data_IF_115634785372
#
_entry.id   IF_115634785372
#
_cell.length_a   1.000
_cell.length_b   1.000
_cell.length_c   1.000
_cell.angle_alpha   90.00
_cell.angle_beta   90.00
_cell.angle_gamma   90.00
#
_symmetry.space_group_name_H-M   'P 1'
#
loop_
_entity.id
_entity.type
_entity.pdbx_description
1 polymer ?
#
# COMPACT_ATOMS: atom_id res chain seq x y z
N UNK A 1 -30.15 -22.62 -20.83
CA UNK A 1 -30.37 -22.15 -21.83
C UNK A 1 -29.29 -20.95 -21.42
N UNK A 2 -27.88 -20.18 -21.34
CA UNK A 2 -27.48 -18.87 -21.39
C UNK A 2 -26.15 -18.87 -21.12
N UNK A 3 -25.43 -19.72 -21.97
CA UNK A 3 -24.13 -20.20 -22.45
C UNK A 3 -23.30 -19.00 -23.30
N UNK A 4 -23.84 -18.19 -23.33
CA UNK A 4 -23.39 -17.14 -24.70
C UNK A 4 -22.77 -15.82 -24.55
N UNK A 5 -23.35 -15.52 -22.92
CA UNK A 5 -22.67 -14.33 -22.81
C UNK A 5 -21.84 -14.19 -21.53
N UNK A 6 -21.41 -15.23 -20.89
CA UNK A 6 -19.93 -15.42 -19.83
C UNK A 6 -18.96 -15.47 -20.50
N UNK A 7 -18.86 -15.56 -22.00
CA UNK A 7 -17.19 -15.98 -22.69
C UNK A 7 -16.77 -13.97 -23.14
N UNK A 8 -18.09 -13.05 -23.59
CA UNK A 8 -17.90 -12.15 -24.02
C UNK A 8 -17.29 -10.85 -22.81
N UNK A 9 -18.33 -11.01 -21.49
CA UNK A 9 -17.81 -10.47 -20.28
C UNK A 9 -16.44 -11.24 -19.54
N UNK A 10 -15.88 -12.15 -19.54
CA UNK A 10 -14.86 -12.57 -19.54
C UNK A 10 -14.16 -12.21 -20.25
N UNK A 11 -13.62 -12.10 -21.18
CA UNK A 11 -12.79 -10.96 -22.57
C UNK A 11 -12.64 -9.95 -21.93
N UNK A 12 -13.71 -9.11 -21.59
CA UNK A 12 -13.76 -7.85 -21.56
C UNK A 12 -12.90 -7.23 -20.21
N UNK A 13 -13.23 -8.16 -19.22
CA UNK A 13 -12.73 -8.03 -18.04
C UNK A 13 -11.39 -8.68 -18.04
N UNK A 14 -10.84 -9.92 -18.76
CA UNK A 14 -9.10 -9.83 -19.03
C UNK A 14 -8.53 -9.19 -19.50
N UNK A 15 -9.46 -8.16 -20.96
CA UNK A 15 -8.50 -6.93 -21.49
C UNK A 15 -8.54 -6.16 -20.36
N UNK A 16 -8.89 -5.61 -19.58
CA UNK A 16 -9.26 -4.77 -19.06
C UNK A 16 -7.86 -4.93 -17.55
N UNK A 17 -8.08 -6.34 -17.50
CA UNK A 17 -6.80 -6.29 -16.47
C UNK A 17 -5.45 -6.29 -17.05
N UNK A 18 -5.81 -6.98 -18.51
CA UNK A 18 -4.43 -6.70 -18.91
C UNK A 18 -4.05 -5.07 -19.44
N UNK A 19 -4.73 -4.35 -18.94
CA UNK A 19 -4.22 -2.58 -19.56
C UNK A 19 -3.85 -2.25 -18.22
N UNK A 20 -4.62 -2.91 -17.53
CA UNK A 20 -4.35 -2.24 -15.38
C UNK A 20 -3.00 -2.64 -15.51
N UNK A 21 -2.47 -4.04 -15.31
CA UNK A 21 -1.50 -4.61 -15.47
C UNK A 21 -0.06 -4.10 -16.35
N UNK A 22 -0.27 -4.04 -17.66
CA UNK A 22 0.56 -3.05 -18.84
C UNK A 22 0.53 -1.65 -17.63
N UNK A 23 -0.22 -1.10 -17.49
CA UNK A 23 -0.48 0.61 -16.34
C UNK A 23 0.55 0.11 -15.29
N UNK A 24 0.50 -0.67 -14.60
CA UNK A 24 1.22 -1.11 -13.27
C UNK A 24 2.43 -1.30 -13.52
N UNK A 25 2.98 -1.77 -14.43
CA UNK A 25 4.38 -2.14 -14.69
C UNK A 25 4.80 -1.17 -15.41
N UNK A 26 4.80 -0.14 -16.02
CA UNK A 26 5.14 0.59 -16.82
C UNK A 26 5.04 2.18 -15.73
N UNK A 27 4.23 2.31 -15.06
CA UNK A 27 4.40 2.90 -13.83
C UNK A 27 5.05 2.98 -12.70
N UNK A 28 5.73 1.85 -12.45
CA UNK A 28 6.39 1.25 -11.68
C UNK A 28 8.26 1.27 -12.26
N UNK A 29 8.08 1.12 -13.58
CA UNK A 29 9.18 1.21 -14.39
C UNK A 29 10.05 2.42 -14.57
N UNK A 30 9.10 3.54 -14.96
CA UNK A 30 9.36 5.17 -15.15
C UNK A 30 8.80 6.02 -15.16
N UNK A 31 7.84 5.63 -13.90
CA UNK A 31 6.91 6.53 -13.58
C UNK A 31 5.81 6.82 -14.33
N UNK A 32 4.40 7.87 -13.42
CA UNK A 32 3.36 7.67 -14.16
C UNK A 32 3.78 8.75 -15.37
N UNK A 33 3.82 10.14 -14.91
CA UNK A 33 4.14 11.03 -16.05
C UNK A 33 5.07 10.86 -17.28
N UNK A 34 6.02 9.91 -17.14
CA UNK A 34 6.86 9.40 -18.07
C UNK A 34 6.11 8.15 -19.29
N UNK A 35 4.81 7.86 -18.88
CA UNK A 35 4.26 7.11 -19.66
C UNK A 35 2.83 7.78 -20.54
N UNK A 36 2.79 7.06 -21.16
CA UNK A 36 1.53 7.62 -22.49
C UNK A 36 0.86 6.12 -22.65
N UNK A 37 -0.48 6.99 -23.24
CA UNK A 37 -1.79 5.53 -22.93
C UNK A 37 -0.67 4.64 -24.67
N UNK A 38 -0.34 5.08 -25.40
CA UNK A 38 -0.08 4.26 -26.83
C UNK A 38 1.21 3.42 -25.94
N UNK A 39 1.76 3.55 -25.28
CA UNK A 39 2.76 2.55 -24.13
C UNK A 39 2.21 1.36 -23.53
N UNK A 40 1.34 1.83 -22.83
CA UNK A 40 0.65 1.36 -22.36
C UNK A 40 -0.56 0.09 -23.09
N UNK A 41 -1.07 0.62 -24.07
CA UNK A 41 -1.29 -0.16 -25.02
C UNK A 41 -0.43 -1.57 -25.98
N UNK A 42 0.75 -1.09 -25.92
CA UNK A 42 1.69 -1.68 -27.00
C UNK A 42 1.90 -3.18 -25.86
N UNK A 43 2.06 -2.62 -24.46
CA UNK A 43 2.42 -3.64 -23.20
C UNK A 43 1.55 -4.56 -22.74
N UNK A 44 0.20 -3.73 -23.19
CA UNK A 44 -1.09 -5.10 -23.07
C UNK A 44 -1.23 -5.42 -24.61
N UNK A 45 -0.60 -5.50 -25.39
CA UNK A 45 -1.42 -6.27 -26.51
C UNK A 45 -2.62 -5.68 -27.06
N UNK A 46 -2.73 -4.55 -27.33
CA UNK A 46 -3.80 -4.21 -27.65
C UNK A 46 -3.76 -2.70 -28.00
N UNK A 47 -4.74 -2.61 -29.21
CA UNK A 47 -4.43 -0.97 -29.47
C UNK A 47 -5.18 0.07 -29.00
N UNK A 48 -4.56 1.15 -28.71
CA UNK A 48 -4.91 2.51 -28.33
C UNK A 48 -6.62 2.65 -28.10
N UNK A 49 -7.01 2.25 -29.50
CA UNK A 49 -8.61 2.50 -29.79
C UNK A 49 -9.22 1.70 -28.30
N UNK A 50 -9.03 0.55 -27.93
CA UNK A 50 -8.86 -0.31 -27.11
C UNK A 50 -8.97 -0.09 -25.62
N UNK A 51 -8.07 0.98 -25.34
CA UNK A 51 -7.63 0.84 -24.17
C UNK A 51 -8.68 2.66 -23.81
N UNK A 52 -8.58 3.41 -24.73
CA UNK A 52 -9.91 4.14 -24.61
C UNK A 52 -11.38 3.61 -24.59
N UNK A 53 -11.55 2.53 -25.33
CA UNK A 53 -12.92 1.84 -24.89
C UNK A 53 -13.52 1.69 -23.13
N UNK A 54 -12.18 1.01 -22.26
CA UNK A 54 -12.19 0.99 -21.37
C UNK A 54 -11.76 2.20 -20.20
N UNK A 55 -10.54 3.04 -20.28
CA UNK A 55 -10.35 3.98 -19.56
C UNK A 55 -10.69 5.20 -20.21
N UNK A 56 -11.18 6.79 -19.89
CA UNK A 56 -11.28 8.28 -20.20
C UNK A 56 -9.75 8.55 -20.73
N UNK A 57 -8.93 8.21 -19.83
CA UNK A 57 -7.48 8.75 -19.98
C UNK A 57 -6.24 7.98 -19.58
N UNK A 58 -5.37 8.23 -19.00
CA UNK A 58 -4.19 7.77 -18.33
C UNK A 58 -4.13 7.49 -16.92
N UNK A 59 -4.99 8.52 -16.00
CA UNK A 59 -5.22 8.81 -14.84
C UNK A 59 -6.69 7.83 -14.54
N UNK A 60 -7.36 7.19 -14.88
CA UNK A 60 -8.51 5.83 -14.61
C UNK A 60 -7.62 5.13 -14.45
N UNK A 61 -6.78 4.93 -15.69
CA UNK A 61 -5.53 3.27 -15.18
C UNK A 61 -4.91 3.60 -13.83
N UNK A 62 -4.28 4.81 -13.73
CA UNK A 62 -3.09 5.03 -12.37
C UNK A 62 -4.95 4.79 -11.25
N UNK A 63 -5.48 5.15 -11.22
CA UNK A 63 -6.15 4.40 -10.25
C UNK A 63 -6.49 3.49 -9.82
N UNK A 64 -7.04 2.71 -11.14
CA UNK A 64 -7.16 1.24 -10.87
C UNK A 64 -5.59 0.42 -10.11
N UNK A 65 -4.49 1.30 -10.69
CA UNK A 65 -3.08 1.07 -10.34
C UNK A 65 -2.81 0.89 -8.81
N UNK A 66 -4.02 2.02 -8.32
CA UNK A 66 -3.52 2.72 -6.80
C UNK A 66 -4.37 1.47 -6.14
N UNK A 67 -5.45 1.00 -6.59
CA UNK A 67 -6.08 0.04 -5.57
C UNK A 67 -5.50 -1.40 -5.75
N UNK A 68 -4.70 -1.81 -6.30
CA UNK A 68 -4.18 -2.98 -6.79
C UNK A 68 -2.71 -2.81 -5.27
N UNK A 69 -2.14 -1.71 -5.73
CA UNK A 69 -0.97 -1.26 -5.12
C UNK A 69 -1.42 -0.98 -3.84
N UNK A 70 -2.75 -0.47 -3.04
CA UNK A 70 -2.90 -0.44 -2.04
C UNK A 70 -3.14 -1.90 -1.03
N UNK A 71 -3.62 -2.87 -1.92
CA UNK A 71 -3.73 -4.58 -1.81
C UNK A 71 -2.79 -4.78 -1.24
N UNK A 72 -1.51 -4.87 -1.98
CA UNK A 72 -0.11 -4.87 -2.23
C UNK A 72 0.63 -5.02 -0.66
N UNK A 73 0.24 -3.38 -0.68
CA UNK A 73 1.15 -2.92 0.47
C UNK A 73 0.06 -3.46 1.88
N UNK A 74 -0.77 -3.52 1.93
CA UNK A 74 -1.50 -3.53 3.51
C UNK A 74 -1.64 -5.00 3.44
N UNK A 75 -2.33 -5.79 2.32
CA UNK A 75 -2.53 -7.24 2.52
C UNK A 75 -1.40 -7.81 3.54
N UNK A 76 0.15 -7.47 3.35
CA UNK A 76 1.20 -8.57 4.02
C UNK A 76 0.76 -8.42 5.32
N UNK A 77 0.87 -7.16 6.16
CA UNK A 77 0.64 -6.51 7.36
C UNK A 77 -0.19 -6.66 8.16
N UNK A 78 -1.94 -6.71 7.22
CA UNK A 78 -3.04 -7.60 7.91
C UNK A 78 -2.58 -8.59 8.38
N UNK A 79 -1.99 -9.60 7.40
CA UNK A 79 -2.22 -11.14 7.25
C UNK A 79 -1.18 -11.18 8.77
N UNK A 80 -0.06 -10.70 9.16
CA UNK A 80 0.82 -10.74 9.98
C UNK A 80 -0.55 -10.23 11.34
N UNK A 81 -1.11 -9.53 11.30
CA UNK A 81 -1.78 -8.88 12.62
C UNK A 81 -3.36 -9.91 13.23
N UNK A 82 -3.65 -10.56 11.82
CA UNK A 82 -4.92 -11.31 11.70
C UNK A 82 -4.45 -13.10 11.99
N UNK A 83 -3.11 -13.48 12.24
CA UNK A 83 -2.99 -15.03 12.28
C UNK A 83 -2.09 -14.42 13.96
N UNK A 84 -2.23 -13.09 14.70
CA UNK A 84 -1.63 -13.42 15.62
C UNK A 84 -2.57 -14.27 16.81
N UNK A 85 -1.94 -14.75 17.52
CA UNK A 85 -2.81 -15.65 18.98
C UNK A 85 -2.07 -15.09 20.08
N UNK A 86 -2.66 -14.91 21.42
CA UNK A 86 -2.19 -14.98 22.46
C UNK A 86 -1.32 -15.73 23.11
N UNK A 87 -0.55 -15.62 24.35
CA UNK A 87 -0.42 -14.34 24.55
C UNK A 87 0.72 -13.66 23.15
N UNK A 88 0.79 -12.24 22.89
CA UNK A 88 1.42 -11.80 21.98
C UNK A 88 2.75 -11.15 22.20
N UNK A 89 3.62 -11.28 22.10
CA UNK A 89 4.84 -10.34 22.44
C UNK A 89 4.88 -8.98 21.63
N UNK A 90 5.08 -7.64 22.55
CA UNK A 90 4.59 -6.64 21.03
C UNK A 90 6.24 -6.30 20.89
N UNK A 91 7.31 -6.78 21.24
CA UNK A 91 8.42 -5.93 21.21
C UNK A 91 9.00 -7.15 19.39
N UNK A 92 8.88 -8.16 19.56
CA UNK A 92 9.35 -8.98 18.39
C UNK A 92 8.49 -8.59 17.06
N UNK A 93 7.22 -8.35 17.52
CA UNK A 93 5.93 -7.83 16.81
C UNK A 93 6.19 -6.66 15.83
N UNK A 94 6.27 -5.87 16.51
CA UNK A 94 6.92 -4.43 16.17
C UNK A 94 8.25 -4.93 15.64
N UNK A 95 9.31 -5.59 15.68
CA UNK A 95 10.09 -5.67 14.87
C UNK A 95 9.73 -6.18 13.65
N UNK A 96 9.15 -6.95 13.33
CA UNK A 96 8.65 -7.74 12.36
C UNK A 96 7.66 -6.54 11.53
N UNK A 97 6.82 -5.99 12.09
CA UNK A 97 5.93 -5.28 11.11
C UNK A 97 7.19 -4.20 10.41
N UNK A 98 7.82 -3.54 11.23
CA UNK A 98 9.07 -2.48 10.71
C UNK A 98 9.44 -3.27 9.75
N UNK A 99 10.38 -4.37 9.64
CA UNK A 99 11.20 -4.75 9.02
C UNK A 99 10.15 -5.26 6.98
N UNK A 100 8.96 -5.81 7.49
CA UNK A 100 7.93 -5.78 6.38
C UNK A 100 7.37 -4.30 5.72
N UNK A 101 7.50 -3.55 6.97
CA UNK A 101 7.31 -1.92 6.02
C UNK A 101 8.53 -1.48 5.07
N UNK A 102 9.45 -1.86 5.65
CA UNK A 102 10.89 -1.51 5.01
C UNK A 102 11.06 -1.86 3.71
N UNK A 103 10.49 -3.56 3.89
CA UNK A 103 10.20 -4.66 2.57
C UNK A 103 9.47 -4.00 1.23
N UNK A 104 8.66 -3.83 1.97
CA UNK A 104 7.27 -3.04 0.95
C UNK A 104 8.15 -1.91 0.58
N UNK A 105 8.38 -0.74 1.10
CA UNK A 105 8.66 0.31 0.58
C UNK A 105 9.76 0.19 -0.79
N UNK A 106 10.94 -0.77 -0.46
CA UNK A 106 11.84 -1.66 -1.06
C UNK A 106 11.25 -1.43 -2.53
N UNK A 107 9.96 -2.96 -2.27
CA UNK A 107 9.94 -3.62 -3.38
C UNK A 107 8.75 -2.57 -4.35
N UNK A 108 8.16 -1.97 -3.82
CA UNK A 108 7.59 -0.44 -4.24
C UNK A 108 7.71 0.52 -4.56
N UNK A 109 9.11 0.96 -4.40
CA UNK A 109 9.69 1.95 -4.56
C UNK A 109 9.57 2.99 -5.52
N UNK A 110 9.36 2.79 -6.67
CA UNK A 110 8.83 4.11 -7.86
C UNK A 110 7.77 4.05 -8.12
N UNK A 111 7.02 3.21 -7.91
CA UNK A 111 5.44 3.42 -7.56
C UNK A 111 5.10 4.05 -6.40
N UNK A 112 5.67 3.39 -5.35
CA UNK A 112 4.88 4.56 -3.98
C UNK A 112 5.70 6.33 -4.02
N UNK A 113 7.00 6.14 -4.60
CA UNK A 113 7.30 7.56 -4.60
C UNK A 113 6.04 8.64 -5.89
N UNK A 114 5.70 7.70 -6.84
CA UNK A 114 4.64 8.50 -7.78
C UNK A 114 3.55 8.57 -7.27
N UNK A 115 2.92 7.50 -6.75
CA UNK A 115 1.51 7.36 -5.91
C UNK A 115 1.87 8.64 -4.60
N UNK A 116 2.67 9.01 -3.93
CA UNK A 116 2.52 9.90 -2.86
C UNK A 116 2.59 11.10 -3.07
N UNK A 117 3.84 11.28 -4.38
CA UNK A 117 3.68 12.81 -4.89
C UNK A 117 2.23 13.52 -5.21
N UNK A 118 1.43 12.46 -5.64
CA UNK A 118 0.18 13.04 -6.21
C UNK A 118 -0.90 13.09 -5.00
N UNK A 119 -0.37 12.75 -3.87
CA UNK A 119 -1.47 12.91 -2.72
C UNK A 119 -1.69 14.59 -2.62
N UNK A 120 -0.58 15.30 -2.90
CA UNK A 120 -0.85 16.91 -2.76
C UNK A 120 -1.72 17.75 -3.70
N UNK A 121 -1.61 16.99 -4.80
CA UNK A 121 -2.36 17.41 -6.16
C UNK A 121 -3.56 16.68 -6.66
N UNK A 122 -3.88 15.49 -6.18
CA UNK A 122 -5.36 14.70 -6.72
C UNK A 122 -5.91 14.24 -5.80
N UNK A 123 -7.10 14.41 -5.37
CA UNK A 123 -8.07 14.63 -4.49
C UNK A 123 -8.84 13.34 -4.93
N UNK A 124 -8.65 12.47 -5.90
CA UNK A 124 -9.05 11.06 -5.60
C UNK A 124 -7.75 10.09 -4.93
N UNK A 125 -6.90 10.44 -5.50
CA UNK A 125 -5.67 9.54 -4.59
C UNK A 125 -5.42 9.64 -3.35
N UNK A 126 -5.68 10.97 -3.03
CA UNK A 126 -5.39 11.17 -1.17
C UNK A 126 -6.78 11.10 -0.73
N UNK A 127 -7.94 10.73 -1.17
CA UNK A 127 -8.81 10.03 -0.30
C UNK A 127 -9.04 8.42 -0.45
N UNK A 128 -8.22 7.82 -1.43
CA UNK A 128 -7.76 6.43 -1.58
C UNK A 128 -7.18 6.13 -0.36
N UNK A 129 -5.99 6.92 -0.52
CA UNK A 129 -4.76 6.74 0.97
C UNK A 129 -5.37 6.97 1.70
N UNK A 130 -6.32 8.50 2.22
CA UNK A 130 -7.05 8.41 3.85
C UNK A 130 -7.70 6.83 3.86
N UNK A 131 -8.15 6.46 2.95
CA UNK A 131 -9.23 5.17 3.42
C UNK A 131 -8.26 4.25 3.72
N UNK A 132 -7.00 3.59 3.00
CA UNK A 132 -6.13 2.97 3.69
C UNK A 132 -5.50 3.38 5.14
N UNK A 133 -5.38 4.61 5.05
CA UNK A 133 -5.17 4.50 6.81
C UNK A 133 -6.27 4.40 7.49
N UNK A 134 -7.48 4.86 7.62
CA UNK A 134 -8.94 4.90 8.01
C UNK A 134 -8.99 3.07 8.41
N UNK A 135 -8.67 2.41 7.12
CA UNK A 135 -8.94 0.56 7.37
C UNK A 135 -7.89 -0.04 8.46
N UNK A 136 -6.66 0.36 8.43
CA UNK A 136 -5.60 -0.23 8.89
C UNK A 136 -6.04 0.33 10.13
N UNK A 137 -6.30 1.51 10.40
CA UNK A 137 -6.15 1.75 12.16
C UNK A 137 -7.56 1.40 13.14
N UNK A 138 -8.35 1.40 12.03
CA UNK A 138 -10.24 0.87 12.42
C UNK A 138 -9.42 -0.57 12.80
N UNK A 139 -8.94 -1.68 11.66
CA UNK A 139 -9.13 -2.88 11.35
C UNK A 139 -8.11 -3.38 12.66
N UNK A 140 -7.05 -3.18 13.13
CA UNK A 140 -5.88 -3.17 13.84
C UNK A 140 -6.55 -2.62 15.46
N UNK A 141 -7.00 -1.66 15.29
CA UNK A 141 -7.56 -1.28 16.68
C UNK A 141 -8.62 -2.36 17.03
N UNK A 142 -9.50 -2.82 16.22
CA UNK A 142 -10.35 -3.94 16.29
C UNK A 142 -9.70 -5.40 17.05
N UNK A 143 -8.70 -5.56 16.08
CA UNK A 143 -8.00 -7.30 16.81
C UNK A 143 -7.37 -7.03 18.10
N UNK A 144 -7.23 -5.57 18.79
CA UNK A 144 -6.34 -5.63 19.66
C UNK A 144 -7.16 -6.25 21.21
N UNK A 145 -8.43 -6.53 21.01
CA UNK A 145 -9.35 -6.94 22.66
C UNK A 145 -9.09 -8.45 22.29
N UNK A 146 -9.35 -9.00 21.36
CA UNK A 146 -9.52 -10.39 21.19
C UNK A 146 -7.89 -11.44 21.03
N UNK A 147 -6.54 -10.49 21.42
CA UNK A 147 -5.25 -10.82 21.77
C UNK A 147 -5.37 -10.19 23.38
N UNK A 148 -6.22 -10.02 23.94
CA UNK A 148 -5.48 -9.77 25.33
C UNK A 148 -4.48 -8.59 25.61
N UNK A 149 -4.96 -7.31 24.85
CA UNK A 149 -4.42 -5.99 24.68
C UNK A 149 -5.91 -4.76 24.91
N UNK A 150 -5.92 -4.45 26.28
CA UNK A 150 -6.45 -3.62 26.80
C UNK A 150 -5.60 -2.29 27.02
N UNK A 151 -5.58 -1.16 26.15
CA UNK A 151 -5.11 -0.28 26.28
C UNK A 151 -6.64 0.70 25.55
N UNK A 152 -6.25 2.52 26.73
CA UNK A 152 -6.68 3.50 26.05
C UNK A 152 -6.29 3.73 24.95
N UNK A 153 -7.23 4.39 24.53
CA UNK A 153 -7.23 5.63 22.96
C UNK A 153 -6.19 4.50 22.21
N UNK A 154 -7.12 3.12 21.48
CA UNK A 154 -6.33 2.01 20.85
C UNK A 154 -5.77 2.81 19.45
N UNK A 155 -7.10 3.54 18.81
CA UNK A 155 -6.87 4.13 17.30
C UNK A 155 -6.00 5.33 17.35
N UNK A 156 -5.88 5.71 18.51
CA UNK A 156 -4.72 6.95 18.40
C UNK A 156 -3.80 6.52 18.61
N UNK A 157 -3.35 5.09 19.00
CA UNK A 157 -2.00 4.82 19.46
C UNK A 157 -1.59 3.70 18.33
N UNK A 158 -2.70 3.13 17.46
CA UNK A 158 -2.53 2.23 16.11
C UNK A 158 -2.07 3.64 14.78
N UNK A 159 -2.74 4.70 15.01
CA UNK A 159 -2.94 5.60 14.10
C UNK A 159 -1.15 6.45 13.98
N UNK A 160 -1.10 6.43 15.13
CA UNK A 160 0.23 7.00 15.54
C UNK A 160 1.68 5.78 15.22
N UNK A 161 1.51 4.66 15.82
CA UNK A 161 1.87 3.67 15.38
C UNK A 161 2.60 3.43 13.57
N UNK A 162 1.61 3.67 13.17
CA UNK A 162 1.53 3.54 11.78
C UNK A 162 2.39 4.58 11.12
N UNK A 163 2.10 5.76 12.11
CA UNK A 163 2.96 6.80 11.51
C UNK A 163 4.39 6.74 11.81
N UNK A 164 4.50 6.38 12.38
CA UNK A 164 6.19 5.85 12.90
C UNK A 164 6.71 4.56 12.02
N UNK A 165 6.16 3.79 11.14
CA UNK A 165 6.28 2.92 10.73
C UNK A 165 6.87 3.30 9.17
N UNK A 166 5.81 4.34 8.82
CA UNK A 166 5.69 5.01 7.29
C UNK A 166 6.76 5.83 7.06
N UNK A 167 6.81 6.81 8.48
CA UNK A 167 7.64 7.72 8.28
C UNK A 167 9.09 7.53 8.32
N UNK A 168 9.37 6.08 9.37
CA UNK A 168 11.06 6.06 9.07
C UNK A 168 11.11 5.04 8.20
N UNK A 169 10.40 3.91 7.52
CA UNK A 169 10.55 3.57 6.25
C UNK A 169 10.96 3.80 5.02
N UNK A 170 10.14 5.03 4.99
CA UNK A 170 10.32 6.22 4.02
C UNK A 170 11.48 6.92 4.22
N UNK A 171 11.79 7.16 4.72
CA UNK A 171 13.59 7.93 5.29
C UNK A 171 14.34 7.03 4.93
N UNK A 172 14.61 5.45 5.14
CA UNK A 172 15.24 4.59 5.60
C UNK A 172 15.39 4.25 4.26
N UNK A 173 14.77 3.97 3.23
CA UNK A 173 14.64 3.71 1.64
C UNK A 173 15.11 4.41 0.68
N UNK A 174 14.37 6.10 1.05
CA UNK A 174 14.83 6.88 0.07
C UNK A 174 15.63 7.88 0.33
N UNK A 175 15.44 8.27 1.41
CA UNK A 175 16.10 9.74 1.79
C UNK A 175 17.29 9.49 3.31
N UNK A 176 17.85 8.95 3.11
CA UNK A 176 19.05 8.80 4.31
C UNK A 176 20.23 10.01 4.35
N UNK A 177 20.07 10.17 5.61
CA UNK A 177 21.09 11.31 5.90
C UNK A 177 22.18 10.53 6.73
N UNK A 178 23.67 11.31 6.02
CA UNK A 178 24.94 10.27 6.29
C UNK A 178 25.57 10.87 7.75
N UNK A 179 24.73 12.03 8.51
CA UNK A 179 24.87 12.42 9.74
C UNK A 179 24.04 11.45 11.10
N UNK A 180 22.82 10.64 10.76
CA UNK A 180 22.27 9.28 11.60
C UNK A 180 22.43 8.35 11.23
N UNK A 181 22.79 7.52 12.23
CA UNK A 181 22.92 6.04 12.70
C UNK A 181 21.68 5.52 12.33
N UNK A 182 21.07 5.17 11.14
CA UNK A 182 19.90 3.89 11.11
C UNK A 182 19.15 2.82 11.81
N UNK A 183 20.91 2.25 12.41
CA UNK A 183 20.57 1.26 13.41
C UNK A 183 20.08 1.81 14.73
N UNK A 184 20.47 2.79 15.47
CA UNK A 184 20.62 3.61 16.40
C UNK A 184 18.86 3.62 16.02
N UNK A 185 18.31 4.23 15.10
CA UNK A 185 17.37 5.01 14.80
C UNK A 185 15.78 4.09 14.91
N UNK A 186 16.39 2.78 13.96
CA UNK A 186 15.26 1.34 14.25
C UNK A 186 15.23 1.01 15.41
N UNK A 187 16.05 0.94 15.99
CA UNK A 187 15.71 0.47 17.70
C UNK A 187 15.14 1.43 18.19
N UNK A 188 15.10 2.36 18.63
CA UNK A 188 14.83 3.86 19.07
C UNK A 188 13.00 3.84 18.69
N UNK A 189 12.87 4.00 17.35
CA UNK A 189 11.44 3.65 16.99
C UNK A 189 10.93 2.70 17.19
N UNK A 190 11.81 1.52 17.06
CA UNK A 190 10.52 0.23 17.50
C UNK A 190 10.65 -0.17 19.12
N UNK A 191 11.16 0.77 20.04
CA UNK A 191 10.80 0.85 21.52
C UNK A 191 9.80 1.67 21.65
N UNK A 192 10.04 3.35 20.81
CA UNK A 192 8.73 3.94 20.92
C UNK A 192 7.25 3.42 20.74
N UNK A 193 7.27 2.65 19.68
CA UNK A 193 5.99 2.06 19.26
C UNK A 193 6.12 0.64 20.18
N UNK A 194 6.48 0.10 20.54
CA UNK A 194 6.37 -0.82 21.38
C UNK A 194 6.11 -0.34 22.74
N UNK A 195 6.15 0.69 23.40
CA UNK A 195 5.54 1.11 24.51
C UNK A 195 3.93 1.99 24.23
N UNK A 196 3.75 1.98 22.86
CA UNK A 196 2.51 2.71 22.83
C UNK A 196 1.66 1.60 23.28
N UNK A 197 1.76 0.20 23.34
CA UNK A 197 1.01 -0.95 23.12
C UNK A 197 1.37 -1.85 24.98
N UNK A 198 2.20 -1.14 25.79
CA UNK A 198 2.35 -1.77 26.86
C UNK A 198 1.97 -0.83 28.30
N UNK A 199 0.99 -0.19 27.84
CA UNK A 199 0.14 0.61 29.03
C UNK A 199 1.14 1.02 29.82
N UNK A 200 1.75 1.86 29.87
CA UNK A 200 3.08 2.36 31.08
C UNK A 200 3.10 3.56 30.42
#
# INVERSE_FOLDING_TARGET
KNTVRQPQQERAIEKKNKIIKAGYELFSEKGFFSCTTPEIAARAGVSTGIVYGYFKDKRDILLCVLDIYIEEVSTPVMNIIHNLTPPVNIAPLVKTLMDKTIEIHRTHSALHETLHSLTATDGDVAAKFLELERNITIGVASVLPKLNIDIPDARERVHLAMNLFQTFSHEYVFDKHSFIDYNAMYDIVCESITRLFLGK
#
